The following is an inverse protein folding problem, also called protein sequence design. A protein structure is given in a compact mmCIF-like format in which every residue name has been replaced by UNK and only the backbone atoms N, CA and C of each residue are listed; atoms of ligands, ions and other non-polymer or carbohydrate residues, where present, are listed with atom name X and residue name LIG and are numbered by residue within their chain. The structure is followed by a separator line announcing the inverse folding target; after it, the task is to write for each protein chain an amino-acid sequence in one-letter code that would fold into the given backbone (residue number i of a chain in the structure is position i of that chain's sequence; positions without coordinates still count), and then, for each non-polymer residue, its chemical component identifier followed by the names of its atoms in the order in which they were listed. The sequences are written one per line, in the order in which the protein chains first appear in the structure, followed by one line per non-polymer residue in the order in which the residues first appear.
data_IF_536843456363
#
_entry.id   IF_536843456363
#
_cell.length_a   1.000
_cell.length_b   1.000
_cell.length_c   1.000
_cell.angle_alpha   90.00
_cell.angle_beta   90.00
_cell.angle_gamma   90.00
#
_symmetry.space_group_name_H-M   'P 1'
#
loop_
_entity.id
_entity.type
_entity.pdbx_description
1 polymer ?
#
# COMPACT_ATOMS: atom_id res chain seq x y z
N UNK A 1 -2.70 13.94 -13.64
CA UNK A 1 -2.07 12.38 -13.07
C UNK A 1 -2.84 11.54 -13.06
N UNK A 2 -2.91 10.71 -13.71
CA UNK A 2 -3.34 9.48 -13.26
C UNK A 2 -2.57 8.47 -12.23
N UNK A 3 -3.39 7.64 -11.41
CA UNK A 3 -3.05 6.59 -10.45
C UNK A 3 -3.32 5.03 -10.68
N UNK A 4 -2.96 4.36 -11.31
CA UNK A 4 -3.26 2.83 -11.50
C UNK A 4 -2.58 2.71 -9.76
N UNK A 5 -4.03 1.89 -8.79
CA UNK A 5 -3.49 1.24 -7.67
C UNK A 5 -4.02 -0.28 -8.04
N UNK A 6 -2.66 -0.88 -6.93
CA UNK A 6 -3.21 -2.14 -7.09
C UNK A 6 -3.14 -2.69 -5.47
N UNK A 7 -4.02 -3.79 -5.26
CA UNK A 7 -3.79 -4.08 -4.08
C UNK A 7 -3.48 -5.69 -3.75
N UNK A 8 -2.52 -5.63 -2.69
CA UNK A 8 -1.85 -7.04 -2.66
C UNK A 8 -2.31 -6.79 -1.13
N UNK A 9 -1.89 -8.37 -1.01
CA UNK A 9 -2.81 -8.99 0.89
C UNK A 9 -1.40 -10.11 0.71
N UNK A 10 -0.68 -9.82 1.99
CA UNK A 10 0.37 -10.69 2.56
C UNK A 10 -0.37 -12.28 2.90
N UNK A 11 -0.01 -12.99 2.28
CA UNK A 11 -0.51 -14.84 2.69
C UNK A 11 -0.12 -14.99 4.31
N UNK A 12 1.06 -14.18 4.77
CA UNK A 12 1.42 -14.11 5.90
C UNK A 12 2.50 -13.17 7.33
N UNK A 13 2.48 -13.43 8.32
CA UNK A 13 3.22 -11.97 8.84
C UNK A 13 4.26 -11.83 8.59
N UNK A 14 5.26 -12.56 7.91
CA UNK A 14 6.53 -12.64 7.49
C UNK A 14 6.81 -11.74 5.81
N UNK A 15 5.97 -11.61 5.49
CA UNK A 15 5.81 -10.60 4.54
C UNK A 15 6.37 -10.64 3.36
N UNK A 16 6.69 -12.09 2.92
CA UNK A 16 7.68 -12.71 2.24
C UNK A 16 6.67 -12.90 0.83
N UNK A 17 5.66 -13.23 1.23
CA UNK A 17 4.80 -13.70 0.04
C UNK A 17 2.92 -12.51 -0.28
N UNK A 18 3.18 -12.31 -1.10
CA UNK A 18 1.92 -11.42 -1.62
C UNK A 18 1.22 -11.93 -2.68
N UNK A 19 -0.03 -11.71 -2.69
CA UNK A 19 -0.91 -12.35 -3.77
C UNK A 19 -2.17 -10.71 -4.29
N UNK A 20 -2.14 -10.64 -5.44
CA UNK A 20 -2.79 -9.51 -5.91
C UNK A 20 -4.50 -9.74 -5.66
N UNK A 21 -5.33 -8.91 -4.77
CA UNK A 21 -6.26 -9.21 -4.60
C UNK A 21 -7.34 -9.44 -5.69
N UNK A 22 -7.78 -8.32 -6.41
CA UNK A 22 -8.33 -7.70 -7.06
C UNK A 22 -7.50 -7.28 -8.32
N UNK A 23 -8.39 -6.93 -9.36
CA UNK A 23 -8.12 -6.17 -10.55
C UNK A 23 -7.43 -4.60 -10.02
N UNK A 24 -6.76 -4.10 -10.93
CA UNK A 24 -5.94 -2.56 -11.03
C UNK A 24 -7.14 -2.05 -11.07
N UNK A 25 -7.09 -1.17 -10.18
CA UNK A 25 -7.99 0.28 -10.28
C UNK A 25 -7.48 1.30 -10.79
N UNK A 26 -8.15 2.30 -11.58
CA UNK A 26 -7.58 3.90 -11.85
C UNK A 26 -8.21 5.03 -11.31
N UNK A 27 -7.66 6.06 -10.88
CA UNK A 27 -8.22 7.09 -10.56
C UNK A 27 -7.39 8.55 -10.66
N UNK A 28 -7.96 9.22 -10.87
CA UNK A 28 -7.36 11.03 -10.95
C UNK A 28 -7.17 11.70 -9.81
N UNK A 29 -7.83 11.32 -8.32
CA UNK A 29 -7.51 11.70 -7.21
C UNK A 29 -6.08 11.03 -6.43
N UNK A 30 -5.23 11.43 -5.99
CA UNK A 30 -4.04 11.15 -4.92
C UNK A 30 -4.93 10.52 -4.06
N UNK A 31 -4.42 8.76 -4.39
CA UNK A 31 -4.80 7.81 -3.37
C UNK A 31 -4.52 8.05 -1.98
N UNK A 32 -5.14 7.81 -0.72
CA UNK A 32 -4.50 8.22 0.56
C UNK A 32 -4.70 7.16 1.37
N UNK A 33 -3.77 6.11 1.52
CA UNK A 33 -3.27 5.21 2.47
C UNK A 33 -2.26 5.28 3.55
N UNK A 34 -3.06 5.00 4.84
CA UNK A 34 -1.68 5.67 6.06
C UNK A 34 -1.82 4.29 6.90
N UNK A 35 -0.41 3.97 7.49
CA UNK A 35 0.23 2.53 7.89
C UNK A 35 -0.65 2.05 8.88
N UNK A 36 -1.14 0.88 8.91
CA UNK A 36 -2.14 0.54 10.59
C UNK A 36 -3.37 0.87 10.33
N UNK A 37 -4.03 1.64 9.28
CA UNK A 37 -5.14 1.75 9.12
C UNK A 37 -6.06 0.53 8.69
N UNK A 38 -7.61 0.69 9.28
CA UNK A 38 -8.50 -0.82 8.85
C UNK A 38 -9.06 0.42 7.22
N UNK A 39 -9.24 -0.61 6.43
CA UNK A 39 -10.11 -0.19 4.65
C UNK A 39 -10.66 -1.73 4.56
N UNK A 40 -11.84 -1.15 3.72
CA UNK A 40 -12.97 -2.08 3.23
C UNK A 40 -12.46 -1.58 1.72
N UNK A 41 -13.00 -2.91 1.17
CA UNK A 41 -12.39 -2.88 -0.26
C UNK A 41 -13.61 -2.98 -1.07
N UNK A 42 -14.46 -2.45 -1.68
CA UNK A 42 -15.42 -2.14 -2.21
C UNK A 42 -15.57 -4.15 -3.84
N UNK A 43 -16.27 -4.83 -3.71
CA UNK A 43 -16.76 -6.00 -4.45
C UNK A 43 -15.91 -6.28 -5.57
N UNK A 44 -15.50 -5.27 -6.57
CA UNK A 44 -14.65 -5.10 -7.34
C UNK A 44 -12.88 -4.62 -7.15
N UNK A 45 -12.55 -4.77 -6.05
CA UNK A 45 -11.56 -4.39 -5.64
C UNK A 45 -10.46 -5.50 -5.17
N UNK A 46 -11.04 -6.29 -4.13
CA UNK A 46 -10.88 -7.76 -3.58
C UNK A 46 -10.75 -8.70 -4.10
N UNK A 47 -11.22 -9.11 -5.46
CA UNK A 47 -11.41 -9.86 -6.27
C UNK A 47 -11.50 -11.33 -5.78
N UNK A 48 -11.21 -12.73 -6.68
CA UNK A 48 -11.58 -13.86 -5.88
C UNK A 48 -10.95 -14.49 -4.27
N UNK A 49 -9.73 -13.84 -3.81
CA UNK A 49 -9.13 -14.03 -2.98
C UNK A 49 -9.35 -13.33 -1.22
N UNK A 50 -10.43 -12.22 -1.78
CA UNK A 50 -11.03 -11.59 -0.87
C UNK A 50 -12.01 -11.66 -0.47
N UNK A 51 -12.49 -11.59 0.95
CA UNK A 51 -14.12 -11.40 1.25
C UNK A 51 -14.94 -10.42 1.88
N UNK A 52 -16.60 -9.98 1.18
CA UNK A 52 -16.83 -8.85 1.12
C UNK A 52 -16.87 -8.34 2.32
N UNK A 53 -16.82 -9.21 3.54
CA UNK A 53 -17.06 -8.60 5.18
C UNK A 53 -15.73 -8.71 5.72
N UNK A 54 -14.84 -8.98 4.99
CA UNK A 54 -13.37 -8.55 5.65
C UNK A 54 -12.82 -7.17 6.13
N UNK A 55 -12.15 -7.27 6.72
CA UNK A 55 -11.37 -5.88 7.09
C UNK A 55 -10.71 -5.88 6.86
N UNK A 56 -9.36 -5.32 6.07
CA UNK A 56 -7.79 -5.46 5.61
C UNK A 56 -7.59 -3.88 6.26
N UNK A 57 -5.98 -4.07 6.51
CA UNK A 57 -4.99 -3.07 7.58
C UNK A 57 -4.02 -2.66 6.10
N UNK A 58 -4.15 -1.64 6.30
CA UNK A 58 -2.53 -1.33 5.58
C UNK A 58 -1.33 -1.38 6.05
N UNK A 59 -0.89 -2.52 5.62
CA UNK A 59 0.46 -3.51 6.49
C UNK A 59 1.79 -2.80 6.27
N UNK A 60 2.25 -2.28 5.02
CA UNK A 60 3.45 -1.46 4.63
C UNK A 60 3.09 -0.16 4.15
N UNK A 61 3.95 0.95 4.15
CA UNK A 61 3.60 2.07 3.59
C UNK A 61 3.66 1.86 2.00
N UNK A 62 2.75 2.50 1.33
CA UNK A 62 2.35 2.60 -0.03
C UNK A 62 3.87 2.78 -0.48
N UNK A 63 3.98 1.97 -1.92
CA UNK A 63 5.31 2.26 -2.85
C UNK A 63 4.74 2.81 -4.51
N UNK A 64 5.15 3.83 -4.25
CA UNK A 64 4.55 4.57 -5.83
C UNK A 64 5.89 4.44 -6.91
N UNK A 65 5.74 4.11 -7.99
CA UNK A 65 6.50 3.65 -9.41
C UNK A 65 6.34 4.61 -10.26
N UNK A 66 6.74 5.03 -11.44
CA UNK A 66 6.28 5.50 -12.43
C UNK A 66 6.10 4.68 -13.37
N UNK A 67 4.59 4.65 -14.11
CA UNK A 67 4.43 3.48 -15.18
C UNK A 67 4.35 4.22 -16.25
N UNK A 68 5.02 3.92 -16.70
CA UNK A 68 5.83 3.98 -18.38
C UNK A 68 4.77 3.78 -19.42
N UNK A 69 4.72 4.44 -19.77
CA UNK A 69 3.49 4.14 -21.21
C UNK A 69 4.10 4.26 -22.79
N UNK A 70 4.35 3.07 -23.10
CA UNK A 70 5.17 3.29 -24.27
C UNK A 70 4.54 3.75 -25.65
N UNK A 71 3.47 3.33 -25.39
CA UNK A 71 2.14 4.07 -26.59
C UNK A 71 1.88 5.69 -26.53
N UNK A 72 2.49 6.09 -24.85
CA UNK A 72 2.00 7.97 -24.63
C UNK A 72 2.86 8.00 -23.45
N UNK A 73 4.47 8.12 -24.40
CA UNK A 73 5.53 8.61 -23.46
C UNK A 73 5.60 10.49 -22.85
N UNK A 74 4.83 10.87 -23.21
CA UNK A 74 4.31 12.48 -22.34
C UNK A 74 3.18 12.00 -21.39
N UNK A 75 2.33 11.21 -20.78
CA UNK A 75 1.53 10.78 -19.81
C UNK A 75 2.06 10.77 -18.83
N UNK A 76 2.18 11.47 -17.44
CA UNK A 76 2.82 10.94 -16.36
C UNK A 76 1.73 9.88 -15.70
N UNK A 77 2.05 8.36 -15.71
CA UNK A 77 0.95 8.25 -14.86
C UNK A 77 1.89 7.26 -13.68
N UNK A 78 1.14 6.79 -12.33
CA UNK A 78 1.89 6.29 -11.31
C UNK A 78 1.44 5.60 -11.23
N UNK A 79 2.12 3.95 -11.10
CA UNK A 79 1.56 2.90 -10.20
C UNK A 79 1.65 3.09 -8.46
N UNK A 80 0.68 2.44 -7.86
CA UNK A 80 0.60 2.45 -6.66
C UNK A 80 0.25 1.08 -5.86
N UNK A 81 1.28 0.68 -5.36
CA UNK A 81 1.47 -0.77 -4.47
C UNK A 81 0.49 -0.67 -2.86
N UNK A 82 -0.14 -1.61 -2.85
CA UNK A 82 -0.88 -1.06 -1.51
C UNK A 82 -0.76 -2.51 -0.85
N UNK A 83 -0.40 -2.57 0.34
CA UNK A 83 0.03 -3.94 0.46
C UNK A 83 -0.29 -3.92 1.77
N UNK A 84 -1.80 -5.14 2.00
CA UNK A 84 -2.71 -5.30 2.86
C UNK A 84 -2.95 -6.26 3.35
N UNK A 85 -2.68 -6.76 5.37
CA UNK A 85 -3.33 -8.19 5.77
C UNK A 85 -4.76 -7.91 6.31
N UNK A 86 -4.93 -8.81 6.55
CA UNK A 86 -6.77 -9.22 7.31
C UNK A 86 -6.46 -8.92 8.73
N UNK A 87 -7.43 -7.96 9.34
CA UNK A 87 -7.63 -6.76 10.04
C UNK A 87 -7.18 -8.23 11.45
N UNK A 88 -7.76 -9.42 11.18
CA UNK A 88 -7.35 -10.78 12.17
C UNK A 88 -6.15 -11.09 12.75
N UNK A 89 -5.35 -11.19 11.29
CA UNK A 89 -3.76 -10.96 11.56
C UNK A 89 -3.03 -10.21 12.10
N UNK A 90 -3.89 -8.97 12.13
CA UNK A 90 -2.60 -7.47 12.08
C UNK A 90 -2.36 -7.41 13.89
N UNK A 91 -2.66 -8.21 14.48
CA UNK A 91 -1.66 -8.40 16.21
C UNK A 91 -0.41 -9.24 15.89
N UNK A 92 -0.16 -9.81 14.67
CA UNK A 92 0.85 -10.66 14.09
C UNK A 92 1.91 -10.38 13.69
N UNK A 93 1.64 -8.79 13.18
CA UNK A 93 2.61 -8.54 12.24
C UNK A 93 3.77 -7.72 13.17
N UNK A 94 5.07 -7.53 12.97
CA UNK A 94 5.66 -7.13 13.27
C UNK A 94 5.81 -5.48 12.65
N UNK A 95 5.60 -4.35 13.05
CA UNK A 95 6.37 -3.01 12.35
C UNK A 95 6.97 -2.97 11.18
N UNK A 96 6.23 -2.64 10.00
CA UNK A 96 7.82 -2.65 8.74
C UNK A 96 8.41 -1.98 9.23
N UNK A 97 9.77 -2.48 8.23
CA UNK A 97 10.92 -2.01 8.43
C UNK A 97 10.91 -0.98 7.60
N UNK A 98 10.35 -0.37 7.18
CA UNK A 98 10.27 0.79 6.04
C UNK A 98 9.26 1.74 6.88
N UNK A 99 8.46 1.58 8.02
CA UNK A 99 8.21 2.48 9.15
C UNK A 99 9.18 2.77 10.33
N UNK A 100 10.05 1.66 10.55
CA UNK A 100 10.88 1.61 11.34
C UNK A 100 12.13 2.92 10.60
N UNK A 101 12.19 2.63 9.64
CA UNK A 101 13.21 3.65 8.37
C UNK A 101 13.14 5.20 8.59
N UNK A 102 11.89 4.95 8.31
CA UNK A 102 11.27 6.95 7.82
C UNK A 102 10.87 7.61 9.62
N UNK A 103 10.92 6.64 10.47
CA UNK A 103 10.55 7.01 11.78
C UNK A 103 12.01 7.91 12.48
N UNK A 104 12.89 6.73 12.19
CA UNK A 104 14.86 7.06 12.31
C UNK A 104 14.82 8.24 11.45
N UNK A 105 14.65 8.40 10.43
CA UNK A 105 15.19 9.48 9.91
C UNK A 105 14.90 10.89 9.90
N UNK A 106 12.93 10.69 10.15
CA UNK A 106 12.41 11.57 10.58
C UNK A 106 13.34 12.16 12.24
N UNK A 107 13.02 11.70 13.00
CA UNK A 107 14.13 11.84 14.50
C UNK A 107 15.41 12.27 14.08
N UNK A 108 16.16 11.38 13.14
CA UNK A 108 17.44 12.70 12.86
C UNK A 108 17.44 14.18 12.52
N UNK A 109 16.04 14.42 11.20
CA UNK A 109 16.53 15.05 10.44
C UNK A 109 16.04 16.77 12.01
N UNK A 110 15.16 16.64 12.43
CA UNK A 110 14.63 17.63 13.55
C UNK A 110 15.47 17.33 14.53
N UNK A 111 16.54 16.57 15.33
CA UNK A 111 17.65 17.03 16.03
C UNK A 111 19.18 17.85 15.15
N UNK A 112 19.14 17.83 13.81
CA UNK A 112 19.59 18.18 13.15
C UNK A 112 19.64 19.82 12.56
N UNK A 113 17.79 20.19 12.83
CA UNK A 113 17.43 21.81 12.51
C UNK A 113 17.33 22.45 14.27
N UNK A 114 17.98 21.62 15.11
CA UNK A 114 17.67 22.36 16.45
C UNK A 114 18.53 22.83 16.94
N UNK A 115 19.95 22.28 16.24
CA UNK A 115 21.57 22.78 16.88
C UNK A 115 22.00 23.61 15.41
#
# INVERSE_FOLDING_TARGET
MNYLIRFYLYDDPSRQNVRQLGSDYWTKKPPKFIYGLPYRLEPEEFGPIGAPYQVYVLANPVLIKPLLDRASPGRKRLLVNVFLARLEEWGWFEEAQEVKLKEQKGRVQVSKANG
#
